data_IF_772578105825
#
_entry.id   IF_772578105825
#
_cell.length_a   1.000
_cell.length_b   1.000
_cell.length_c   1.000
_cell.angle_alpha   90.00
_cell.angle_beta   90.00
_cell.angle_gamma   90.00
#
_symmetry.space_group_name_H-M   'P 1'
#
loop_
_entity.id
_entity.type
_entity.pdbx_description
1 polymer ?
#
# COMPACT_ATOMS: atom_id res chain seq x y z
N UNK A 1 5.10 -18.48 0.62
CA UNK A 1 4.97 -16.46 1.63
C UNK A 1 4.32 -16.71 2.70
N UNK A 2 4.61 -16.24 3.60
CA UNK A 2 3.80 -15.65 4.54
C UNK A 2 2.62 -14.46 3.66
N UNK A 3 1.65 -15.05 4.36
CA UNK A 3 0.47 -13.63 4.16
C UNK A 3 0.38 -12.94 4.69
N UNK A 4 1.17 -12.56 5.91
CA UNK A 4 1.59 -11.39 6.58
C UNK A 4 3.16 -11.03 6.62
N UNK A 5 2.89 -9.44 6.98
CA UNK A 5 4.56 -8.58 7.01
C UNK A 5 4.14 -7.96 8.32
N UNK A 6 4.88 -8.03 9.53
CA UNK A 6 5.40 -7.63 10.57
C UNK A 6 6.05 -6.68 10.68
N UNK A 7 5.65 -5.16 10.47
CA UNK A 7 6.12 -3.77 10.85
C UNK A 7 6.70 -3.31 11.95
N UNK A 8 8.20 -3.61 12.41
CA UNK A 8 8.17 -3.23 13.40
C UNK A 8 8.42 -2.02 13.29
N UNK A 9 8.07 -1.38 15.29
CA UNK A 9 8.08 0.14 15.58
C UNK A 9 9.04 1.16 14.72
N UNK A 10 10.25 0.81 14.72
CA UNK A 10 11.65 0.87 14.23
C UNK A 10 11.05 1.09 12.87
N UNK A 11 10.53 0.38 11.84
CA UNK A 11 10.37 0.95 10.42
C UNK A 11 9.26 1.80 10.37
N UNK A 12 8.41 2.44 11.37
CA UNK A 12 7.30 2.88 10.97
C UNK A 12 6.96 4.22 12.22
N UNK A 13 6.76 5.07 10.58
CA UNK A 13 6.69 6.68 10.94
C UNK A 13 6.16 7.41 12.07
N UNK A 14 5.43 6.05 13.10
CA UNK A 14 4.21 6.74 14.30
C UNK A 14 5.49 5.96 15.17
N UNK A 15 6.44 5.31 15.43
CA UNK A 15 6.85 4.30 16.16
C UNK A 15 5.60 3.36 16.83
N UNK A 16 4.78 2.80 16.05
CA UNK A 16 4.06 1.87 16.66
C UNK A 16 4.20 0.46 15.89
N UNK A 17 4.70 -0.99 16.04
CA UNK A 17 4.32 -1.90 15.20
C UNK A 17 3.07 -2.36 14.69
N UNK A 18 3.03 -2.91 13.92
CA UNK A 18 1.58 -3.17 13.15
C UNK A 18 1.73 -4.42 12.18
N UNK A 19 0.91 -5.26 12.00
CA UNK A 19 0.82 -6.28 10.89
C UNK A 19 0.38 -6.07 9.61
N UNK A 20 0.69 -6.26 8.58
CA UNK A 20 0.19 -5.75 7.34
C UNK A 20 -0.67 -6.66 6.61
N UNK A 21 -1.14 -7.11 6.14
CA UNK A 21 -2.01 -8.51 5.20
C UNK A 21 -1.36 -8.38 3.78
N UNK A 22 -1.04 -9.60 3.19
CA UNK A 22 -0.53 -9.72 1.76
C UNK A 22 -1.45 -10.46 1.02
N UNK A 23 -2.80 -10.30 0.39
CA UNK A 23 -3.75 -10.34 -0.25
C UNK A 23 -2.92 -11.97 -1.30
N UNK A 24 -3.82 -12.41 -2.14
CA UNK A 24 -3.26 -13.38 -2.98
C UNK A 24 -2.73 -13.42 -4.59
N UNK A 25 -3.33 -11.80 -4.62
CA UNK A 25 -2.67 -11.64 -6.12
C UNK A 25 -1.32 -10.80 -5.56
N UNK A 26 -1.34 -10.02 -4.46
CA UNK A 26 0.16 -9.26 -4.41
C UNK A 26 1.27 -10.32 -3.92
N UNK A 27 0.42 -11.26 -3.02
CA UNK A 27 1.85 -12.73 -2.81
C UNK A 27 2.60 -12.99 -3.88
N UNK A 28 1.49 -13.19 -5.26
CA UNK A 28 1.56 -13.83 -6.44
C UNK A 28 2.32 -12.92 -7.12
N UNK A 29 2.25 -11.92 -7.30
CA UNK A 29 3.51 -10.59 -8.40
C UNK A 29 4.56 -10.26 -7.24
N UNK A 30 4.83 -10.36 -6.28
CA UNK A 30 5.67 -10.46 -5.36
C UNK A 30 7.13 -11.75 -5.69
N UNK A 31 6.18 -12.77 -5.61
CA UNK A 31 6.76 -13.76 -5.89
C UNK A 31 7.80 -14.02 -7.26
N UNK A 32 7.24 -13.71 -8.28
CA UNK A 32 6.95 -13.66 -9.34
C UNK A 32 8.03 -12.37 -9.53
N UNK A 33 8.10 -11.12 -8.76
CA UNK A 33 8.96 -10.16 -8.95
C UNK A 33 10.53 -10.72 -8.29
N UNK A 34 10.46 -11.68 -7.26
CA UNK A 34 11.63 -12.31 -7.07
C UNK A 34 12.27 -13.12 -7.51
N UNK A 35 11.47 -13.68 -8.11
CA UNK A 35 12.56 -14.79 -9.21
C UNK A 35 12.85 -14.35 -10.03
N UNK A 36 12.34 -13.31 -10.66
CA UNK A 36 13.09 -12.42 -11.67
C UNK A 36 14.39 -11.25 -11.45
N UNK A 37 14.39 -11.24 -9.97
CA UNK A 37 15.51 -10.43 -9.64
C UNK A 37 16.40 -11.34 -9.17
N UNK A 38 16.46 -12.52 -8.96
CA UNK A 38 17.29 -13.91 -8.55
C UNK A 38 17.88 -14.15 -10.15
N UNK A 39 17.19 -14.40 -11.08
CA UNK A 39 17.88 -14.55 -12.37
C UNK A 39 18.49 -13.55 -13.04
N UNK A 40 18.20 -12.32 -12.85
CA UNK A 40 19.31 -11.05 -12.93
C UNK A 40 20.71 -11.13 -11.83
N UNK A 41 20.88 -11.08 -11.33
CA UNK A 41 21.91 -11.17 -10.31
C UNK A 41 21.69 -11.98 -9.29
N UNK A 42 23.07 -12.95 -8.49
CA UNK A 42 22.04 -13.29 -7.77
C UNK A 42 22.85 -12.67 -6.00
N UNK A 43 23.49 -11.41 -6.37
CA UNK A 43 23.51 -10.43 -5.42
C UNK A 43 22.55 -9.51 -5.04
N UNK A 44 21.37 -9.33 -6.33
CA UNK A 44 20.05 -8.93 -5.71
C UNK A 44 19.73 -9.59 -4.91
N UNK A 45 19.41 -10.35 -4.32
CA UNK A 45 18.39 -11.83 -3.64
C UNK A 45 19.00 -12.37 -2.58
N UNK A 46 19.30 -11.64 -2.03
CA UNK A 46 19.56 -12.02 -0.45
C UNK A 46 19.02 -11.80 0.44
N UNK A 47 19.14 -12.34 1.67
CA UNK A 47 17.22 -12.07 2.46
C UNK A 47 17.91 -10.94 2.97
N UNK A 48 19.07 -10.20 2.85
CA UNK A 48 19.54 -8.76 3.72
C UNK A 48 19.11 -7.88 2.25
N UNK A 49 18.89 -7.88 1.31
CA UNK A 49 19.07 -7.40 0.36
C UNK A 49 17.35 -6.11 0.27
N UNK A 50 17.52 -5.14 -0.01
CA UNK A 50 15.99 -4.45 0.08
C UNK A 50 15.34 -4.88 -1.03
N UNK A 51 13.94 -4.87 -0.85
CA UNK A 51 13.03 -5.89 -1.62
C UNK A 51 13.29 -4.59 -2.93
N UNK A 52 13.12 -3.74 -2.95
CA UNK A 52 12.60 -2.86 -3.83
C UNK A 52 13.96 -2.10 -4.23
N UNK A 53 14.82 -2.22 -4.68
CA UNK A 53 16.04 -1.50 -5.12
C UNK A 53 16.31 -0.66 -6.27
N UNK A 54 17.19 0.43 -5.93
CA UNK A 54 17.45 1.75 -6.67
C UNK A 54 18.40 0.69 -7.68
N UNK A 55 18.54 1.58 -9.09
CA UNK A 55 19.55 1.21 -9.99
C UNK A 55 21.15 0.65 -9.53
N UNK A 56 21.36 1.92 -8.31
CA UNK A 56 23.10 1.39 -7.22
C UNK A 56 22.93 0.24 -6.75
N UNK A 57 21.53 -0.85 -6.99
CA UNK A 57 21.72 -2.05 -6.39
C UNK A 57 21.43 -1.91 -4.46
N UNK A 58 21.05 -0.61 -3.76
CA UNK A 58 20.43 0.15 -2.50
C UNK A 58 19.22 -0.29 -2.13
N UNK A 59 18.61 0.33 -1.27
CA UNK A 59 17.34 0.78 -0.71
C UNK A 59 17.39 2.16 -1.47
N UNK A 60 15.90 2.63 -1.74
CA UNK A 60 15.40 4.15 -2.46
C UNK A 60 15.21 5.01 -1.05
N UNK A 61 15.79 6.19 -0.93
CA UNK A 61 15.33 6.92 -0.27
C UNK A 61 14.20 7.89 -0.60
N UNK A 62 12.84 8.42 0.36
CA UNK A 62 12.10 8.36 0.35
C UNK A 62 11.37 9.47 -0.67
N UNK A 63 12.78 10.42 -0.93
CA UNK A 63 12.03 11.29 -1.69
C UNK A 63 12.72 10.58 -3.14
N UNK A 64 13.45 9.78 -3.54
CA UNK A 64 13.91 9.01 -4.68
C UNK A 64 12.73 8.34 -4.86
N UNK A 65 12.36 7.72 -4.30
CA UNK A 65 10.94 6.87 -3.91
C UNK A 65 9.86 7.34 -4.95
N UNK A 66 9.42 8.89 -4.11
CA UNK A 66 8.40 9.91 -4.40
C UNK A 66 8.52 10.70 -5.95
N UNK A 67 9.90 10.85 -6.35
CA UNK A 67 10.54 11.53 -7.41
C UNK A 67 9.77 9.93 -9.00
N UNK A 68 10.28 8.42 -8.26
CA UNK A 68 9.45 7.65 -9.40
C UNK A 68 8.23 7.35 -9.55
N UNK A 69 7.59 7.67 -8.43
CA UNK A 69 6.53 7.12 -8.71
C UNK A 69 5.97 8.72 -9.04
N UNK A 70 6.05 10.18 -9.36
CA UNK A 70 5.80 10.79 -9.95
C UNK A 70 5.61 11.02 -11.63
N UNK A 71 7.19 10.66 -12.04
CA UNK A 71 7.51 9.49 -13.19
C UNK A 71 6.80 8.60 -13.50
N UNK A 72 6.36 7.59 -13.25
CA UNK A 72 5.73 6.66 -13.17
C UNK A 72 3.93 7.33 -13.59
N UNK A 73 3.56 8.36 -12.98
CA UNK A 73 1.86 8.75 -12.67
C UNK A 73 2.08 9.41 -13.70
N UNK A 74 3.45 10.26 -14.77
CA UNK A 74 3.34 11.07 -15.36
C UNK A 74 3.21 10.42 -17.25
N UNK A 75 3.91 9.17 -16.75
CA UNK A 75 4.08 8.31 -18.26
C UNK A 75 3.06 7.72 -18.40
N UNK A 76 2.00 7.30 -16.92
CA UNK A 76 0.78 6.50 -17.37
C UNK A 76 -0.44 7.24 -17.39
N UNK A 77 -0.18 9.16 -17.87
CA UNK A 77 -1.06 9.69 -18.09
C UNK A 77 -1.94 10.10 -16.77
N UNK A 78 -1.61 9.30 -15.09
CA UNK A 78 -2.40 10.39 -14.45
C UNK A 78 -2.08 11.84 -13.47
N UNK A 79 -2.41 12.54 -14.40
CA UNK A 79 -2.20 14.08 -13.46
C UNK A 79 -2.58 14.44 -12.11
N UNK A 80 -1.49 14.39 -11.69
CA UNK A 80 -1.92 15.12 -10.15
C UNK A 80 -1.91 13.84 -9.69
N UNK A 81 -1.37 12.60 -10.01
CA UNK A 81 -1.30 11.64 -8.91
C UNK A 81 0.11 11.73 -7.68
N UNK A 82 -0.20 11.42 -6.48
CA UNK A 82 1.44 11.39 -6.00
C UNK A 82 1.47 10.08 -5.21
N UNK A 83 2.57 10.14 -4.39
CA UNK A 83 3.18 9.23 -3.76
C UNK A 83 2.07 8.23 -2.85
N UNK A 84 1.10 9.22 -3.13
CA UNK A 84 -0.03 8.86 -1.46
C UNK A 84 -1.55 8.75 -2.51
N UNK A 85 -1.34 8.55 -3.66
CA UNK A 85 -2.35 8.05 -4.49
C UNK A 85 -3.46 7.04 -4.86
N UNK A 86 -2.14 5.85 -4.89
CA UNK A 86 -2.21 4.46 -4.41
C UNK A 86 -3.06 4.15 -2.73
N UNK A 87 -2.48 5.11 -1.60
CA UNK A 87 -2.98 4.63 -0.84
C UNK A 87 -4.67 5.36 -0.40
N UNK A 88 -4.88 6.67 -0.89
CA UNK A 88 -5.99 7.04 -0.96
C UNK A 88 -7.07 6.04 -1.78
N UNK A 89 -6.80 5.81 -2.88
CA UNK A 89 -7.59 4.99 -3.50
C UNK A 89 -7.67 3.16 -3.16
N UNK A 90 -7.03 2.58 -2.50
CA UNK A 90 -6.93 1.55 -1.43
C UNK A 90 -8.44 2.22 -0.18
N UNK A 91 -7.75 3.26 0.35
CA UNK A 91 -9.15 3.25 1.74
C UNK A 91 -10.59 3.68 0.78
N UNK A 92 -10.59 4.67 -0.44
CA UNK A 92 -11.72 4.85 -1.21
C UNK A 92 -12.41 3.54 -1.63
N UNK A 93 -11.81 2.68 -2.02
CA UNK A 93 -11.89 1.31 -2.22
C UNK A 93 -12.77 0.55 -1.61
N UNK A 94 -11.79 0.30 -0.67
CA UNK A 94 -12.46 -0.61 0.64
C UNK A 94 -13.86 -0.24 1.45
N UNK A 95 -13.67 1.40 1.08
CA UNK A 95 -15.24 2.20 1.87
C UNK A 95 -16.42 2.14 1.04
N UNK A 96 -15.96 2.06 -0.16
CA UNK A 96 -17.14 1.63 -1.17
C UNK A 96 -17.50 0.02 -0.95
N UNK A 97 -16.86 -0.51 -0.84
CA UNK A 97 -17.01 -2.27 -0.69
C UNK A 97 -17.60 -2.68 0.82
N UNK A 98 -18.03 -1.31 1.40
CA UNK A 98 -18.87 -1.41 2.70
C UNK A 98 -18.11 -2.11 3.71
N UNK A 99 -16.67 -2.12 3.82
CA UNK A 99 -15.33 -2.24 4.77
C UNK A 99 -16.11 -1.33 5.95
N UNK A 100 -16.05 -1.68 7.17
CA UNK A 100 -15.88 -0.54 8.02
C UNK A 100 -15.03 0.16 8.85
N UNK A 101 -15.07 1.68 8.81
CA UNK A 101 -13.83 2.75 8.74
C UNK A 101 -13.18 2.28 10.10
N UNK A 102 -13.64 1.02 10.84
CA UNK A 102 -12.39 1.27 11.89
C UNK A 102 -11.26 0.08 11.09
N UNK A 103 -11.67 -1.00 10.47
CA UNK A 103 -11.03 -1.85 9.81
C UNK A 103 -10.20 -0.99 8.67
N UNK A 104 -10.62 -0.19 8.28
CA UNK A 104 -9.71 0.38 7.05
C UNK A 104 -8.53 1.25 7.51
N UNK A 105 -8.94 1.62 9.04
CA UNK A 105 -8.07 2.63 9.51
C UNK A 105 -6.74 1.69 10.44
N UNK A 106 -7.25 0.52 10.43
CA UNK A 106 -6.12 -0.36 11.02
C UNK A 106 -5.26 -0.50 9.83
N UNK A 107 -5.90 -1.60 8.83
CA UNK A 107 -5.05 -1.61 7.40
C UNK A 107 -4.41 -0.61 7.00
N UNK A 108 -4.98 0.61 6.88
CA UNK A 108 -3.80 2.01 6.52
C UNK A 108 -3.23 2.77 7.65
N UNK A 109 -3.05 2.22 8.54
CA UNK A 109 -2.35 2.23 9.99
C UNK A 109 -2.49 3.88 10.05
N UNK A 110 -3.33 4.09 10.40
CA UNK A 110 -4.20 5.50 10.74
C UNK A 110 -4.27 5.79 12.50
N UNK A 111 -3.68 6.45 13.02
CA UNK A 111 -3.54 6.65 14.52
C UNK A 111 -5.23 7.17 14.81
N UNK A 112 -5.98 7.74 13.76
CA UNK A 112 -7.21 8.56 14.34
C UNK A 112 -8.14 7.97 13.22
N UNK A 113 -9.18 7.65 13.78
CA UNK A 113 -10.55 7.26 12.86
C UNK A 113 -10.61 8.65 11.82
N UNK A 114 -10.56 10.00 12.33
CA UNK A 114 -10.41 11.63 11.44
C UNK A 114 -10.13 11.48 10.31
N UNK A 115 -8.53 10.52 10.54
CA UNK A 115 -7.86 10.49 9.43
C UNK A 115 -8.37 9.68 8.03
N UNK A 116 -9.23 8.53 8.60
CA UNK A 116 -9.52 8.08 7.28
C UNK A 116 -11.13 8.59 6.81
N UNK A 117 -11.82 8.41 7.92
CA UNK A 117 -12.98 9.24 7.26
C UNK A 117 -12.61 10.66 6.05
N UNK A 118 -12.19 11.11 6.23
CA UNK A 118 -11.61 11.77 5.35
C UNK A 118 -11.42 11.31 3.79
N UNK A 119 -11.46 10.45 3.14
CA UNK A 119 -10.97 9.41 2.21
C UNK A 119 -12.27 8.74 2.23
N UNK A 120 -13.43 8.75 3.01
CA UNK A 120 -14.76 8.62 3.02
C UNK A 120 -15.55 9.05 2.33
N UNK A 121 -16.52 9.12 1.37
CA UNK A 121 -17.57 9.83 1.08
C UNK A 121 -18.81 9.01 1.34
N UNK A 122 -19.69 9.72 1.73
CA UNK A 122 -20.70 8.79 1.84
C UNK A 122 -21.75 9.34 0.68
N UNK A 123 -22.31 8.08 -0.21
CA UNK A 123 -23.18 8.55 -1.32
C UNK A 123 -24.72 7.96 -0.99
N UNK A 124 -25.63 8.47 -1.79
CA UNK A 124 -26.81 8.51 -1.33
C UNK A 124 -27.35 6.96 -1.59
N UNK A 125 -26.23 6.33 -2.88
CA UNK A 125 -26.49 4.36 -2.89
C UNK A 125 -25.87 4.25 -1.93
N UNK A 126 -24.78 4.21 -0.74
CA UNK A 126 -24.57 3.44 -0.10
C UNK A 126 -25.44 3.84 0.74
N UNK A 127 -26.57 4.97 1.72
CA UNK A 127 -27.26 5.07 2.30
C UNK A 127 -28.75 4.34 1.94
N UNK A 128 -29.08 4.25 0.86
CA UNK A 128 -30.32 2.88 0.06
C UNK A 128 -29.87 1.81 0.30
N UNK A 129 -28.63 1.32 -0.42
CA UNK A 129 -28.06 0.04 -0.03
C UNK A 129 -27.99 -0.87 1.68
N UNK A 130 -27.54 0.73 2.47
CA UNK A 130 -27.38 0.06 3.92
C UNK A 130 -28.67 -0.20 4.80
N UNK A 131 -30.21 0.99 4.28
CA UNK A 131 -30.88 0.44 4.35
C UNK A 131 -32.17 -0.65 3.97
N UNK A 132 -31.56 -1.18 2.79
CA UNK A 132 -31.58 -2.65 2.35
C UNK A 132 -31.67 -3.94 3.13
N UNK A 133 -30.54 -3.87 4.19
CA UNK A 133 -30.04 -5.00 5.19
C UNK A 133 -30.67 -4.68 6.49
N UNK A 134 -31.83 -3.83 6.53
CA UNK A 134 -32.55 -4.40 8.26
C UNK A 134 -34.23 -4.32 7.31
#
# INVERSE_FOLDING_TARGET
MSDQLHLNSTYTKGGYSRTVFINAKLAKELQKYIVTLSALSARLSTPQSPLIQSQKGGAFSANSLCQLFGEIYTITGLKGATSHSGRRGFITKLAHAGVSSKVIMELAGHKHLTTTQRYIDVTDDHKRSAVELV
#
